data_IF_743846644937
#
_entry.id   IF_743846644937
#
_cell.length_a   1.000
_cell.length_b   1.000
_cell.length_c   1.000
_cell.angle_alpha   90.00
_cell.angle_beta   90.00
_cell.angle_gamma   90.00
#
_symmetry.space_group_name_H-M   'P 1'
#
loop_
_entity.id
_entity.type
_entity.pdbx_description
1 polymer ?
#
# COMPACT_ATOMS: atom_id res chain seq x y z
N UNK A 1 -1.10 15.40 11.73
CA UNK A 1 -1.53 17.15 11.33
C UNK A 1 -1.33 16.54 9.83
N UNK A 2 -2.75 17.07 9.06
CA UNK A 2 -2.74 17.13 8.01
C UNK A 2 -2.22 18.61 7.23
N UNK A 3 -1.51 17.84 6.24
CA UNK A 3 -0.55 19.22 5.70
C UNK A 3 -1.29 19.32 4.21
N UNK A 4 -1.84 20.57 4.43
CA UNK A 4 -2.59 21.37 2.61
C UNK A 4 -1.86 21.12 1.82
N UNK A 5 -1.32 21.16 0.67
CA UNK A 5 -0.56 21.68 -0.82
C UNK A 5 -1.55 22.11 -1.06
N UNK A 6 -1.15 23.63 -1.97
CA UNK A 6 -1.90 24.37 -3.09
C UNK A 6 -1.01 24.09 -4.17
N UNK A 7 -1.56 23.37 -4.89
CA UNK A 7 -0.95 23.12 -6.61
C UNK A 7 -1.76 24.50 -7.38
N UNK A 8 -0.98 25.18 -7.99
CA UNK A 8 -1.75 26.14 -8.66
C UNK A 8 -1.86 25.64 -9.89
N UNK A 9 -2.61 25.04 -11.08
CA UNK A 9 -3.11 24.83 -12.19
C UNK A 9 -2.68 26.44 -13.34
N UNK A 10 -1.82 26.33 -13.90
CA UNK A 10 -1.48 27.30 -15.27
C UNK A 10 -2.97 27.58 -15.55
N UNK A 11 -4.37 27.20 -15.85
CA UNK A 11 -5.48 27.55 -15.95
C UNK A 11 -6.39 28.03 -14.80
N UNK A 12 -6.23 29.28 -14.33
CA UNK A 12 -7.35 29.82 -13.75
C UNK A 12 -8.61 29.59 -12.93
N UNK A 13 -8.28 28.32 -13.01
CA UNK A 13 -9.27 27.74 -11.27
C UNK A 13 -8.35 26.84 -10.73
N UNK A 14 -8.35 27.28 -9.63
CA UNK A 14 -7.61 26.66 -8.45
C UNK A 14 -8.60 25.68 -7.91
N UNK A 15 -8.48 24.56 -8.61
CA UNK A 15 -8.68 23.09 -7.94
C UNK A 15 -8.02 22.89 -6.63
N UNK A 16 -8.62 23.09 -5.41
CA UNK A 16 -7.98 22.56 -4.16
C UNK A 16 -7.97 21.17 -4.05
N UNK A 17 -6.98 20.59 -5.27
CA UNK A 17 -6.18 19.00 -4.46
C UNK A 17 -5.98 18.85 -3.37
N UNK A 18 -6.87 18.64 -2.40
CA UNK A 18 -6.18 18.12 -1.11
C UNK A 18 -5.76 16.47 -1.21
N UNK A 19 -4.51 16.47 -1.22
CA UNK A 19 -4.11 15.45 -1.19
C UNK A 19 -3.49 15.46 0.59
N UNK A 20 -4.55 14.32 1.05
CA UNK A 20 -4.36 13.30 2.21
C UNK A 20 -3.15 13.15 2.35
N UNK A 21 -2.15 13.60 2.78
CA UNK A 21 -0.74 12.60 3.27
C UNK A 21 -1.41 11.90 4.55
N UNK A 22 -1.25 10.60 3.79
CA UNK A 22 -1.82 9.06 4.69
C UNK A 22 -0.86 9.29 5.92
N UNK A 23 -0.49 9.57 7.21
CA UNK A 23 0.45 9.25 7.86
C UNK A 23 0.44 7.71 8.36
N UNK A 24 1.59 7.35 7.76
CA UNK A 24 1.76 5.94 7.43
C UNK A 24 1.42 5.01 8.94
N UNK A 25 1.92 5.62 10.12
CA UNK A 25 2.06 5.18 11.50
C UNK A 25 0.33 5.40 12.02
N UNK A 26 -0.57 6.31 11.60
CA UNK A 26 -1.90 6.33 11.94
C UNK A 26 -2.46 5.60 11.25
N UNK A 27 -2.10 4.62 9.82
CA UNK A 27 -2.76 3.71 9.74
C UNK A 27 -2.48 2.81 9.66
N UNK A 28 -1.44 2.63 10.02
CA UNK A 28 -0.94 0.99 10.75
C UNK A 28 -1.62 1.01 11.69
N UNK A 29 -1.48 2.26 13.24
CA UNK A 29 -2.23 1.98 14.00
C UNK A 29 -4.05 1.96 14.33
N UNK A 30 -4.32 2.28 12.92
CA UNK A 30 -5.96 1.60 12.94
C UNK A 30 -6.21 0.13 12.34
N UNK A 31 -4.85 -0.43 11.62
CA UNK A 31 -4.92 -1.69 11.24
C UNK A 31 -4.25 -2.82 12.49
N UNK A 32 -3.60 -2.28 13.24
CA UNK A 32 -3.28 -2.73 14.60
C UNK A 32 -2.35 -3.69 13.96
N UNK A 33 -1.11 -3.03 12.73
CA UNK A 33 -0.04 -3.70 12.37
C UNK A 33 1.19 -2.51 12.40
N UNK A 34 2.62 -2.92 12.77
CA UNK A 34 3.42 -2.25 12.54
C UNK A 34 3.17 -1.18 11.25
N UNK A 35 4.21 -0.01 11.42
CA UNK A 35 4.07 1.15 10.39
C UNK A 35 4.61 0.56 8.72
N UNK A 36 5.90 -0.60 9.35
CA UNK A 36 6.67 -0.94 8.75
C UNK A 36 6.05 -1.79 7.40
N UNK A 37 4.63 -2.38 7.83
CA UNK A 37 3.85 -3.72 6.89
C UNK A 37 2.66 -2.70 5.89
N UNK A 38 2.98 -1.77 6.47
CA UNK A 38 1.73 -0.78 5.17
C UNK A 38 1.80 -1.33 4.19
N UNK A 39 3.12 -1.18 3.50
CA UNK A 39 3.52 -1.39 2.00
C UNK A 39 3.09 -3.03 1.39
N UNK A 40 3.74 -3.65 2.61
CA UNK A 40 3.05 -5.12 2.04
C UNK A 40 1.77 -4.99 2.09
N UNK A 41 0.87 -4.49 3.21
CA UNK A 41 -0.56 -4.60 3.46
C UNK A 41 -1.42 -3.92 2.44
N UNK A 42 -0.70 -2.67 1.78
CA UNK A 42 -1.34 -1.92 0.65
C UNK A 42 -0.94 -2.78 -0.72
N UNK A 43 0.45 -3.62 -1.11
CA UNK A 43 0.30 -4.30 -2.09
C UNK A 43 -0.71 -5.60 -2.16
N UNK A 44 -1.07 -6.82 -1.11
CA UNK A 44 -1.63 -7.44 -1.16
C UNK A 44 -2.92 -6.84 -1.01
N UNK A 45 -3.71 -5.91 -0.92
CA UNK A 45 -4.92 -5.10 -0.89
C UNK A 45 -5.25 -4.63 -2.43
N UNK A 46 -3.95 -5.03 -3.39
CA UNK A 46 -4.35 -4.54 -5.03
C UNK A 46 -3.83 -3.17 -4.91
N UNK A 47 -3.09 -2.99 -5.86
CA UNK A 47 -2.72 -0.97 -6.19
C UNK A 47 -2.63 -1.65 -7.73
N UNK A 48 -1.49 -0.39 -8.07
CA UNK A 48 -1.36 -0.47 -9.34
C UNK A 48 -0.19 -1.24 -10.17
N UNK A 49 0.38 -1.96 -9.27
CA UNK A 49 1.26 -2.57 -9.51
C UNK A 49 0.98 -4.33 -9.33
N UNK A 50 0.10 -4.59 -8.64
CA UNK A 50 -0.41 -5.49 -8.18
C UNK A 50 -1.96 -6.35 -8.50
N UNK A 51 -1.98 -6.60 -9.46
CA UNK A 51 -2.97 -6.92 -10.47
C UNK A 51 -4.31 -7.62 -9.01
N UNK A 52 -5.72 -7.95 -9.81
CA UNK A 52 -6.49 -8.52 -9.86
C UNK A 52 -6.07 -10.11 -9.68
N UNK A 53 -5.91 -9.88 -10.61
CA UNK A 53 -5.20 -11.90 -11.48
C UNK A 53 -3.83 -12.34 -10.73
N UNK A 54 -3.37 -11.05 -10.25
CA UNK A 54 -1.98 -11.84 -9.64
C UNK A 54 -2.40 -12.53 -7.93
N UNK A 55 -3.38 -11.35 -7.71
CA UNK A 55 -3.96 -11.58 -6.10
C UNK A 55 -5.13 -12.73 -6.31
N UNK A 56 -5.42 -13.58 -7.42
CA UNK A 56 -7.07 -14.13 -7.42
C UNK A 56 -6.51 -15.55 -6.44
N UNK A 57 -5.53 -16.04 -6.63
CA UNK A 57 -5.11 -16.95 -5.71
C UNK A 57 -4.98 -16.63 -4.01
N UNK A 58 -4.67 -15.90 -3.81
CA UNK A 58 -4.27 -15.41 -2.30
C UNK A 58 -5.69 -15.00 -1.63
N UNK A 59 -6.47 -14.04 -2.49
CA UNK A 59 -7.78 -13.41 -2.09
C UNK A 59 -8.63 -15.02 -1.87
N UNK A 60 -8.62 -15.88 -3.14
CA UNK A 60 -9.26 -17.00 -2.84
C UNK A 60 -8.90 -18.18 -1.43
N UNK A 61 -7.85 -18.16 -1.23
CA UNK A 61 -7.50 -18.26 -0.01
C UNK A 61 -7.71 -17.70 1.48
N UNK A 62 -8.02 -15.78 1.58
CA UNK A 62 -8.06 -15.47 2.34
C UNK A 62 -9.54 -15.49 2.34
N UNK A 63 -10.56 -15.68 1.69
CA UNK A 63 -11.60 -15.84 1.68
C UNK A 63 -12.26 -17.09 2.20
N UNK A 64 -11.54 -18.23 2.46
CA UNK A 64 -11.64 -19.43 3.53
C UNK A 64 -11.48 -19.33 4.77
N UNK A 65 -10.69 -18.52 5.34
CA UNK A 65 -10.55 -18.09 6.47
C UNK A 65 -11.17 -16.71 6.83
N UNK A 66 -12.39 -16.03 6.28
CA UNK A 66 -12.94 -15.46 6.80
C UNK A 66 -14.54 -16.22 7.08
N UNK A 67 -14.57 -16.16 8.90
CA UNK A 67 -15.33 -16.46 9.36
C UNK A 67 -16.35 -14.65 9.60
N UNK A 68 -17.08 -14.61 8.80
CA UNK A 68 -18.38 -13.54 8.75
C UNK A 68 -18.08 -12.21 9.01
N UNK A 69 -17.27 -11.52 8.11
CA UNK A 69 -16.89 -10.09 8.88
C UNK A 69 -18.67 -8.91 8.72
N UNK A 70 -18.54 -7.90 9.64
CA UNK A 70 -19.74 -7.17 9.92
C UNK A 70 -19.27 -6.25 8.53
N UNK A 71 -17.96 -6.12 7.79
CA UNK A 71 -17.83 -4.34 6.56
C UNK A 71 -17.65 -5.63 5.20
N UNK A 72 -18.24 -4.07 4.57
CA UNK A 72 -18.35 -4.67 2.96
C UNK A 72 -17.21 -5.36 2.32
N UNK A 73 -17.29 -6.07 1.55
CA UNK A 73 -16.63 -6.50 0.60
C UNK A 73 -15.07 -6.43 0.72
N UNK A 74 -14.51 -4.66 0.51
CA UNK A 74 -13.47 -4.31 0.08
C UNK A 74 -12.90 -3.85 1.80
N UNK A 75 -13.61 -3.82 2.86
CA UNK A 75 -13.18 -3.19 4.17
C UNK A 75 -12.77 -4.97 4.79
N UNK A 76 -13.46 -5.91 4.71
CA UNK A 76 -13.23 -7.47 5.05
C UNK A 76 -11.77 -7.63 4.80
N UNK A 77 -11.63 -7.44 3.46
CA UNK A 77 -10.13 -7.96 3.00
C UNK A 77 -9.02 -7.04 3.53
N UNK A 78 -9.44 -5.45 3.66
CA UNK A 78 -8.57 -4.90 4.70
C UNK A 78 -7.88 -5.52 5.66
N UNK A 79 -8.72 -5.67 6.79
CA UNK A 79 -8.82 -6.11 8.29
C UNK A 79 -8.37 -7.57 8.35
N UNK A 80 -9.03 -8.36 7.19
CA UNK A 80 -8.14 -10.06 6.79
C UNK A 80 -6.53 -9.55 6.96
N UNK A 81 -6.49 -9.02 5.46
CA UNK A 81 -5.21 -8.66 5.73
C UNK A 81 -4.07 -8.39 6.77
N UNK A 82 -4.75 -7.30 7.44
CA UNK A 82 -4.41 -6.92 8.88
C UNK A 82 -3.85 -7.81 9.80
N UNK A 83 -5.07 -8.70 10.51
CA UNK A 83 -4.93 -9.62 11.12
C UNK A 83 -3.78 -10.75 10.98
N UNK A 84 -3.80 -11.49 9.42
CA UNK A 84 -2.69 -12.05 9.01
C UNK A 84 -1.51 -11.29 9.84
N UNK A 85 -1.02 -10.03 9.35
CA UNK A 85 -0.04 -9.22 9.22
C UNK A 85 0.25 -8.91 11.30
N UNK A 86 -0.22 -8.37 11.93
CA UNK A 86 -0.43 -8.34 13.40
C UNK A 86 -0.29 -9.95 14.13
N UNK A 87 0.01 -10.95 13.63
CA UNK A 87 0.20 -12.57 14.28
C UNK A 87 1.58 -12.04 14.07
N UNK A 88 2.47 -11.73 13.18
CA UNK A 88 3.51 -11.84 12.93
C UNK A 88 4.57 -11.30 14.10
N UNK A 89 5.76 -12.02 14.42
CA UNK A 89 6.59 -11.36 15.48
C UNK A 89 7.30 -9.85 15.23
N UNK A 90 7.10 -8.97 16.06
CA UNK A 90 7.61 -7.64 16.25
C UNK A 90 8.75 -7.05 15.45
N UNK A 91 9.55 -8.34 15.31
CA UNK A 91 10.70 -8.35 14.58
C UNK A 91 10.90 -8.40 13.06
N UNK A 92 9.62 -8.70 12.70
CA UNK A 92 9.69 -9.60 11.34
C UNK A 92 9.81 -8.71 10.18
N UNK A 93 10.16 -8.59 9.16
CA UNK A 93 10.57 -8.02 8.03
C UNK A 93 9.53 -8.18 6.95
N UNK A 94 9.49 -7.17 6.14
CA UNK A 94 8.42 -6.96 4.86
C UNK A 94 8.73 -7.91 4.20
N UNK A 95 9.63 -8.61 4.15
CA UNK A 95 9.96 -10.27 3.34
C UNK A 95 9.45 -11.80 4.04
N UNK A 96 9.52 -11.41 5.13
CA UNK A 96 8.79 -12.35 6.17
C UNK A 96 7.68 -12.20 6.11
N UNK A 97 6.81 -11.07 5.93
CA UNK A 97 5.31 -10.63 6.26
C UNK A 97 4.97 -11.21 4.52
N UNK A 98 5.77 -11.01 3.44
CA UNK A 98 5.13 -11.25 2.11
C UNK A 98 5.28 -12.94 2.16
N UNK A 99 6.22 -13.48 2.74
CA UNK A 99 6.62 -15.09 3.07
C UNK A 99 5.41 -15.46 3.60
N UNK A 100 4.58 -15.18 4.50
CA UNK A 100 3.79 -15.55 5.34
C UNK A 100 2.56 -15.23 4.38
N UNK A 101 2.30 -14.04 3.78
CA UNK A 101 1.55 -14.85 2.88
C UNK A 101 1.46 -15.33 1.67
N UNK A 102 2.87 -15.95 1.18
CA UNK A 102 2.78 -16.81 -0.21
C UNK A 102 2.13 -18.23 0.39
N UNK A 103 2.56 -18.71 1.94
CA UNK A 103 1.75 -19.47 2.55
C UNK A 103 0.68 -19.80 1.83
N UNK A 104 -0.20 -19.01 2.48
CA UNK A 104 -1.26 -19.28 2.20
C UNK A 104 -2.63 -19.70 0.80
N UNK A 105 -1.11 -19.16 -0.33
CA UNK A 105 -1.44 -19.27 -2.00
C UNK A 105 -0.75 -21.37 -2.18
N UNK A 106 -1.90 -22.00 -2.70
CA UNK A 106 -1.31 -23.50 -3.21
C UNK A 106 -0.70 -23.60 -4.59
N UNK A 107 -1.08 -22.84 -5.48
CA UNK A 107 -0.19 -23.01 -6.71
C UNK A 107 1.36 -22.37 -6.32
N UNK A 108 2.00 -23.38 -6.70
CA UNK A 108 3.35 -22.54 -7.00
C UNK A 108 3.72 -21.79 -8.26
N UNK A 109 3.03 -21.44 -9.21
CA UNK A 109 3.09 -20.20 -10.35
C UNK A 109 2.54 -19.03 -9.72
N UNK A 110 1.10 -19.41 -9.22
CA UNK A 110 0.47 -18.53 -8.72
C UNK A 110 1.38 -17.57 -7.18
N UNK A 111 2.15 -18.64 -6.25
CA UNK A 111 2.80 -17.67 -5.31
C UNK A 111 3.82 -16.99 -6.21
N UNK A 112 4.65 -17.73 -7.29
CA UNK A 112 5.57 -16.75 -7.68
C UNK A 112 5.34 -15.74 -8.70
N UNK A 113 3.91 -15.50 -9.27
CA UNK A 113 3.56 -14.42 -9.63
C UNK A 113 2.93 -12.68 -8.88
N UNK A 114 2.51 -13.58 -7.71
CA UNK A 114 1.76 -12.73 -6.54
C UNK A 114 3.34 -12.15 -6.01
N UNK A 115 4.67 -13.21 -5.58
CA UNK A 115 5.97 -12.28 -5.11
C UNK A 115 6.59 -11.52 -6.04
N UNK A 116 6.27 -11.70 -7.57
CA UNK A 116 7.11 -10.69 -8.26
C UNK A 116 6.34 -9.42 -8.18
N UNK A 117 5.19 -9.30 -8.79
CA UNK A 117 4.42 -8.35 -8.28
C UNK A 117 4.43 -7.69 -7.04
N UNK A 118 4.05 -8.24 -5.74
CA UNK A 118 4.48 -7.80 -5.11
C UNK A 118 5.89 -7.05 -4.22
N UNK A 119 6.88 -7.43 -4.67
CA UNK A 119 8.28 -6.74 -4.57
C UNK A 119 8.08 -5.99 -5.95
N UNK A 120 8.26 -5.84 -6.92
CA UNK A 120 7.61 -4.66 -7.86
C UNK A 120 7.34 -3.37 -7.18
N UNK A 121 6.08 -3.86 -6.60
CA UNK A 121 5.14 -2.80 -5.75
C UNK A 121 6.36 -2.07 -4.23
N UNK A 122 6.69 -2.92 -3.78
CA UNK A 122 7.62 -2.68 -2.37
C UNK A 122 8.98 -1.69 -2.81
N UNK A 123 9.73 -1.58 -3.95
CA UNK A 123 10.74 -1.06 -4.21
C UNK A 123 10.01 -0.06 -4.92
N UNK A 124 8.99 0.71 -5.61
CA UNK A 124 8.24 1.36 -5.78
C UNK A 124 7.99 2.88 -4.76
N UNK A 125 8.24 1.64 -3.49
CA UNK A 125 7.09 2.39 -1.98
C UNK A 125 8.87 2.81 -1.56
N UNK A 126 9.93 2.67 -1.39
CA UNK A 126 11.34 2.54 -1.08
C UNK A 126 11.85 3.78 -2.13
N UNK A 127 11.19 3.71 -3.22
CA UNK A 127 11.81 5.04 -4.27
C UNK A 127 11.07 6.30 -3.96
N UNK A 128 10.12 6.58 -3.37
CA UNK A 128 9.09 7.63 -3.09
C UNK A 128 9.29 8.15 -1.70
N UNK A 129 10.33 7.57 -1.26
CA UNK A 129 11.01 8.15 0.85
C UNK A 129 12.14 9.31 -0.34
N UNK A 130 12.27 9.60 -1.63
CA UNK A 130 13.39 10.53 -2.34
C UNK A 130 12.09 11.43 -1.97
N UNK A 131 12.87 12.45 -1.25
CA UNK A 131 12.89 13.80 -0.76
C UNK A 131 11.74 14.73 -1.32
N UNK A 132 10.42 14.84 -2.37
CA UNK A 132 10.06 15.20 -3.36
C UNK A 132 9.67 16.69 -3.03
N UNK A 133 10.55 17.41 -1.97
CA UNK A 133 10.79 18.51 -1.83
C UNK A 133 10.91 19.36 -3.24
N UNK A 134 12.70 19.20 -3.70
CA UNK A 134 13.27 19.05 -5.69
C UNK A 134 12.26 19.42 -6.37
N UNK A 135 11.03 18.49 -6.53
CA UNK A 135 10.19 18.07 -7.64
C UNK A 135 8.85 19.78 -7.25
N UNK A 136 8.97 20.30 -6.10
CA UNK A 136 8.01 21.20 -5.88
C UNK A 136 9.24 22.15 -6.07
N UNK A 137 10.42 22.89 -5.81
CA UNK A 137 11.11 23.82 -5.66
C UNK A 137 12.02 24.15 -7.03
N UNK A 138 11.73 23.20 -8.23
CA UNK A 138 11.91 23.53 -9.58
C UNK A 138 11.15 24.40 -10.56
N UNK A 139 10.36 25.77 -9.48
CA UNK A 139 9.78 26.08 -10.58
C UNK A 139 9.59 27.73 -9.88
N UNK A 140 10.69 28.16 -9.59
CA UNK A 140 11.61 29.94 -9.45
C UNK A 140 12.23 30.12 -10.40
N UNK A 141 12.79 29.49 -11.39
CA UNK A 141 14.03 29.91 -11.83
C UNK A 141 13.87 29.97 -13.14
N UNK A 142 12.60 30.59 -13.79
CA UNK A 142 12.66 30.81 -15.25
C UNK A 142 12.59 32.47 -15.21
N UNK A 143 14.11 33.35 -15.48
CA UNK A 143 13.87 34.77 -15.43
C UNK A 143 13.74 34.58 -16.97
N UNK A 144 12.44 35.35 -17.42
CA UNK A 144 12.34 36.12 -18.68
C UNK A 144 13.08 37.11 -19.64
N UNK A 145 13.90 36.64 -20.27
CA UNK A 145 14.11 38.04 -21.61
C UNK A 145 12.82 38.63 -21.58
#
# INVERSE_FOLDING_TARGET
MTATFHLLSSTGNSKRLTVSIFYRRKLAWHFGIRAELISVLASLAGNDYVSSDALAAFNLALKRLQTSSRFGRRGARFISIANMLSELPDASTEEEALNSALQMVSSPESRTQLRQAVELSLQEYTITESNLLPYFQGRCDLQLP
#
